data_IF_509241665345
#
_entry.id   IF_509241665345
#
_cell.length_a   1.000
_cell.length_b   1.000
_cell.length_c   1.000
_cell.angle_alpha   90.00
_cell.angle_beta   90.00
_cell.angle_gamma   90.00
#
_symmetry.space_group_name_H-M   'P 1'
#
loop_
_entity.id
_entity.type
_entity.pdbx_description
1 polymer ?
#
# COMPACT_ATOMS: atom_id res chain seq x y z
N UNK A 1 1.29 2.77 33.00
CA UNK A 1 2.37 3.68 32.24
C UNK A 1 3.34 2.84 31.88
N UNK A 2 3.25 2.63 30.51
CA UNK A 2 4.38 1.81 29.65
C UNK A 2 4.77 3.16 29.25
N UNK A 3 6.40 2.71 29.42
CA UNK A 3 7.39 3.91 28.24
C UNK A 3 7.67 2.45 27.08
N UNK A 4 6.64 3.25 26.12
CA UNK A 4 7.15 3.07 24.59
C UNK A 4 8.88 3.18 24.70
N UNK A 5 9.41 2.37 24.74
CA UNK A 5 11.29 2.50 24.92
C UNK A 5 11.06 2.62 23.05
N UNK A 6 11.41 3.49 22.64
CA UNK A 6 11.99 4.05 21.19
C UNK A 6 13.82 3.07 21.17
N UNK A 7 13.77 2.04 20.31
CA UNK A 7 15.14 1.73 20.48
C UNK A 7 15.67 2.29 19.33
N UNK A 8 16.48 3.06 19.38
CA UNK A 8 17.32 3.79 18.77
C UNK A 8 18.54 2.80 18.14
N UNK A 9 18.12 2.13 16.71
CA UNK A 9 18.88 1.13 16.21
C UNK A 9 19.79 2.15 15.82
N UNK A 10 21.17 2.31 16.28
CA UNK A 10 22.45 3.00 15.61
C UNK A 10 22.95 2.19 14.76
N UNK A 11 22.75 3.00 13.06
CA UNK A 11 23.29 2.61 11.58
C UNK A 11 24.30 0.87 12.07
N UNK A 12 23.24 0.34 11.01
CA UNK A 12 24.29 -1.20 10.73
C UNK A 12 24.10 -1.07 9.62
N UNK A 13 25.19 -0.49 8.84
CA UNK A 13 25.67 -0.78 7.23
C UNK A 13 24.42 -1.09 6.15
N UNK A 14 23.12 -0.33 6.53
CA UNK A 14 22.21 -0.83 5.05
C UNK A 14 22.50 0.27 4.50
N UNK A 15 23.36 0.18 3.38
CA UNK A 15 23.93 1.58 2.65
C UNK A 15 22.86 1.33 0.90
N UNK A 16 22.34 -0.04 0.68
CA UNK A 16 21.51 0.14 -0.38
C UNK A 16 20.34 1.02 -0.38
N UNK A 17 20.62 1.95 -0.53
CA UNK A 17 19.52 3.32 -1.37
C UNK A 17 18.19 2.74 -1.76
N UNK A 18 18.65 1.39 -2.54
CA UNK A 18 17.71 0.81 -3.31
C UNK A 18 16.72 0.07 -2.64
N UNK A 19 17.23 -0.39 -1.41
CA UNK A 19 15.87 -1.17 -0.59
C UNK A 19 14.65 -0.25 -0.11
N UNK A 20 14.19 1.26 0.11
CA UNK A 20 13.96 2.37 0.87
C UNK A 20 13.08 2.82 -0.24
N UNK A 21 11.84 2.96 0.09
CA UNK A 21 10.94 3.76 -0.52
C UNK A 21 10.43 4.71 0.27
N UNK A 22 11.19 6.09 -0.57
CA UNK A 22 11.09 7.34 -0.20
C UNK A 22 10.10 7.77 -0.62
N UNK A 23 9.26 8.68 0.88
CA UNK A 23 8.17 9.59 0.26
C UNK A 23 8.43 10.81 0.93
N UNK A 24 8.47 11.93 0.03
CA UNK A 24 8.69 13.64 0.40
C UNK A 24 7.35 14.25 0.29
N UNK A 25 7.25 15.14 1.20
CA UNK A 25 6.24 16.25 0.97
C UNK A 25 6.91 17.89 1.21
N UNK A 26 6.55 18.60 0.16
CA UNK A 26 7.20 20.41 0.53
C UNK A 26 6.78 20.73 1.52
N UNK A 27 6.96 21.76 1.68
CA UNK A 27 6.68 22.68 2.93
C UNK A 27 5.36 23.09 2.88
N UNK A 28 4.88 23.05 1.74
CA UNK A 28 3.28 23.30 1.86
C UNK A 28 2.48 22.16 0.85
N UNK A 29 1.18 22.21 1.52
CA UNK A 29 -0.08 21.40 0.81
C UNK A 29 0.67 19.49 1.08
N UNK A 30 -0.23 18.99 0.55
CA UNK A 30 -0.27 17.55 1.22
C UNK A 30 0.28 16.66 -0.41
N UNK A 31 0.77 17.14 -1.76
CA UNK A 31 1.22 16.02 -2.40
C UNK A 31 2.80 15.73 -2.32
N UNK A 32 2.31 14.41 -1.88
CA UNK A 32 3.89 13.97 -1.88
C UNK A 32 4.49 13.11 -3.26
N UNK A 33 5.70 13.16 -3.24
CA UNK A 33 6.85 12.78 -3.99
C UNK A 33 7.36 10.98 -3.58
N UNK A 34 6.66 9.75 -4.31
CA UNK A 34 7.01 8.49 -4.08
C UNK A 34 8.51 7.80 -4.97
N UNK A 35 9.13 7.19 -4.46
CA UNK A 35 10.77 7.47 -5.42
C UNK A 35 10.21 5.69 -4.47
N UNK A 36 10.23 4.65 -5.36
CA UNK A 36 10.53 3.19 -5.39
C UNK A 36 11.67 2.46 -6.33
N UNK A 37 12.70 2.31 -6.09
CA UNK A 37 14.30 1.89 -6.72
C UNK A 37 13.95 3.11 -8.25
N UNK A 38 14.06 3.08 -9.59
CA UNK A 38 13.59 3.51 -10.67
C UNK A 38 12.19 4.28 -10.85
N UNK A 39 11.44 4.18 -9.93
CA UNK A 39 10.02 4.44 -10.12
C UNK A 39 9.27 5.71 -9.40
N UNK A 40 9.27 6.42 -9.73
CA UNK A 40 8.71 7.85 -9.40
C UNK A 40 6.90 7.86 -9.86
N UNK A 41 6.18 8.39 -8.39
CA UNK A 41 4.91 8.20 -8.20
C UNK A 41 4.45 9.44 -7.79
N UNK A 42 3.15 10.27 -7.91
CA UNK A 42 2.86 10.87 -6.55
C UNK A 42 1.22 10.34 -5.78
N UNK A 43 1.42 10.47 -4.39
CA UNK A 43 0.00 10.87 -4.19
C UNK A 43 -0.37 12.60 -3.59
N UNK A 44 -1.48 12.11 -3.51
CA UNK A 44 -2.11 13.21 -3.11
C UNK A 44 -3.12 13.47 -2.24
N UNK A 45 -4.18 14.38 -1.66
CA UNK A 45 -5.08 14.28 -1.04
C UNK A 45 -6.42 14.88 -1.44
N UNK A 46 -7.66 14.75 -2.09
CA UNK A 46 -8.39 15.31 -2.90
C UNK A 46 -8.70 17.12 -2.45
N UNK A 47 -9.01 18.10 -3.38
CA UNK A 47 -9.19 19.62 -3.27
C UNK A 47 -10.00 19.59 -1.90
N UNK A 48 -10.85 19.24 -1.53
CA UNK A 48 -12.18 19.64 -0.55
C UNK A 48 -11.23 19.60 0.67
N UNK A 49 -10.28 18.17 0.78
CA UNK A 49 -9.12 17.95 1.88
C UNK A 49 -8.06 18.84 1.83
N UNK A 50 -7.65 20.08 1.52
CA UNK A 50 -6.75 20.91 1.25
C UNK A 50 -5.32 20.44 0.20
N UNK A 51 -6.05 19.49 -0.88
CA UNK A 51 -5.04 18.72 -1.65
C UNK A 51 -5.06 19.28 -2.81
N UNK A 52 -4.25 19.25 -3.95
CA UNK A 52 -4.71 19.60 -5.42
C UNK A 52 -5.22 18.33 -6.48
N UNK A 53 -5.51 17.42 -5.67
CA UNK A 53 -6.01 15.90 -5.97
C UNK A 53 -5.22 15.36 -6.92
N UNK A 54 -3.62 15.70 -7.30
CA UNK A 54 -2.74 15.25 -8.46
C UNK A 54 -1.93 13.86 -8.37
N UNK A 55 -2.83 12.96 -7.48
CA UNK A 55 -2.38 11.88 -7.03
C UNK A 55 -3.26 11.17 -6.34
N UNK A 56 -3.45 9.58 -6.52
CA UNK A 56 -4.30 8.78 -5.56
C UNK A 56 -3.74 9.12 -3.75
N UNK A 57 -5.13 9.28 -2.89
CA UNK A 57 -4.69 9.01 -1.95
C UNK A 57 -3.97 7.93 -1.24
N UNK A 58 -3.27 7.93 0.24
CA UNK A 58 -2.08 6.75 0.77
C UNK A 58 -3.32 5.88 0.94
N UNK A 59 -4.73 5.68 1.59
CA UNK A 59 -5.34 4.51 1.14
C UNK A 59 -5.62 4.13 -0.39
N UNK A 60 -5.50 4.96 -1.57
CA UNK A 60 -5.95 3.99 -3.14
C UNK A 60 -4.72 3.72 -3.08
N UNK A 61 -3.42 4.04 -2.56
CA UNK A 61 -2.00 3.40 -3.02
C UNK A 61 -2.39 2.42 -2.34
N UNK A 62 -2.73 1.87 -0.73
CA UNK A 62 -2.72 0.49 -0.33
C UNK A 62 -4.12 -0.07 -0.65
N UNK A 63 -5.16 0.09 -1.25
CA UNK A 63 -5.54 -0.63 -1.94
C UNK A 63 -5.38 -1.41 -4.05
N UNK A 64 -4.70 -0.27 -3.95
CA UNK A 64 -3.84 -0.11 -5.35
C UNK A 64 -2.43 -1.38 -5.34
N UNK A 65 -1.84 -1.53 -4.39
CA UNK A 65 -0.67 -2.26 -3.60
C UNK A 65 -1.19 -3.79 -3.20
N UNK A 66 -2.50 -3.97 -2.36
CA UNK A 66 -3.29 -5.38 -2.31
C UNK A 66 -4.02 -5.32 -4.16
N UNK A 67 -4.46 -4.81 -4.71
CA UNK A 67 -5.16 -5.11 -5.62
C UNK A 67 -4.22 -5.77 -6.39
N UNK A 68 -3.00 -4.94 -7.14
CA UNK A 68 -1.89 -5.09 -8.12
C UNK A 68 -1.37 -6.88 -7.23
N UNK A 69 -0.72 -7.00 -6.28
CA UNK A 69 -1.05 -8.02 -5.44
C UNK A 69 -1.50 -9.33 -5.84
N UNK A 70 -2.44 -9.58 -5.53
CA UNK A 70 -3.36 -10.32 -5.65
C UNK A 70 -3.71 -10.72 -7.21
N UNK A 71 -4.00 -9.43 -8.11
CA UNK A 71 -3.98 -9.91 -9.95
C UNK A 71 -2.73 -10.70 -9.84
N UNK A 72 -1.47 -10.51 -9.87
CA UNK A 72 -0.57 -11.06 -10.24
C UNK A 72 -0.09 -12.37 -9.69
N UNK A 73 -0.34 -12.48 -8.12
CA UNK A 73 -0.93 -14.29 -7.10
C UNK A 73 -1.61 -15.42 -8.54
N UNK A 74 -2.81 -14.77 -8.92
CA UNK A 74 -3.29 -15.02 -10.05
C UNK A 74 -3.22 -15.75 -11.04
N UNK A 75 -2.80 -14.67 -11.78
CA UNK A 75 -1.90 -14.84 -12.98
C UNK A 75 -0.69 -15.76 -13.20
N UNK A 76 0.05 -16.12 -11.72
CA UNK A 76 1.34 -16.60 -11.47
C UNK A 76 0.80 -18.06 -11.61
N UNK A 77 -0.22 -17.89 -10.82
CA UNK A 77 -0.78 -19.29 -10.26
C UNK A 77 -1.60 -19.71 -11.95
N UNK A 78 -2.31 -19.17 -12.37
CA UNK A 78 -2.94 -19.78 -13.83
C UNK A 78 -1.76 -20.16 -14.63
N UNK A 79 -0.65 -19.59 -14.87
CA UNK A 79 0.33 -19.63 -15.78
C UNK A 79 1.09 -21.11 -15.30
N UNK A 80 1.44 -21.25 -13.89
CA UNK A 80 1.80 -22.50 -13.92
C UNK A 80 0.82 -23.75 -13.97
N UNK A 81 -0.24 -23.76 -13.81
CA UNK A 81 -1.48 -24.66 -14.51
C UNK A 81 -1.62 -24.85 -15.74
N UNK A 82 -0.76 -23.79 -16.06
CA UNK A 82 -1.61 -23.58 -17.68
C UNK A 82 -3.09 -23.32 -17.98
N UNK A 83 -3.57 -22.64 -17.19
CA UNK A 83 -4.98 -22.80 -17.38
C UNK A 83 -4.76 -21.30 -18.03
N UNK A 84 -6.49 -20.92 -19.13
CA UNK A 84 -7.06 -20.30 -20.20
C UNK A 84 -7.27 -19.54 -19.82
N UNK A 85 -6.30 -18.42 -18.53
CA UNK A 85 -6.93 -16.96 -17.90
C UNK A 85 -6.61 -16.11 -18.73
N UNK A 86 -7.35 -15.11 -19.19
CA UNK A 86 -7.23 -13.91 -19.98
C UNK A 86 -7.56 -13.19 -19.18
N UNK A 87 -8.25 -12.76 -18.52
CA UNK A 87 -7.53 -11.45 -17.69
C UNK A 87 -8.32 -11.44 -16.22
N UNK A 88 -7.56 -10.75 -15.40
CA UNK A 88 -7.95 -10.75 -14.21
C UNK A 88 -8.34 -9.31 -13.46
N UNK A 89 -9.54 -8.67 -12.66
CA UNK A 89 -9.68 -7.73 -12.37
C UNK A 89 -10.18 -7.53 -10.80
N UNK A 90 -9.20 -7.03 -10.00
CA UNK A 90 -9.49 -6.73 -8.63
C UNK A 90 -9.86 -5.28 -8.20
N UNK A 91 -11.43 -4.71 -7.74
CA UNK A 91 -11.94 -4.47 -7.44
C UNK A 91 -11.71 -4.39 -5.76
N UNK A 92 -11.24 -2.53 -5.04
CA UNK A 92 -11.17 -3.00 -3.44
C UNK A 92 -11.73 -1.98 -3.56
N UNK A 93 -12.56 -1.43 -2.27
CA UNK A 93 -12.88 -0.35 -1.53
C UNK A 93 -12.94 -0.40 0.16
N UNK A 94 -11.92 0.46 0.48
CA UNK A 94 -12.47 0.28 2.43
C UNK A 94 -13.61 1.97 2.48
N UNK A 95 -14.50 1.29 3.90
CA UNK A 95 -15.04 1.88 4.01
C UNK A 95 -14.31 3.79 4.93
N UNK A 96 -12.92 3.27 4.98
CA UNK A 96 -12.24 4.71 6.01
C UNK A 96 -11.93 5.53 4.58
N UNK A 97 -12.04 7.24 5.14
CA UNK A 97 -11.20 8.17 4.58
C UNK A 97 -9.69 8.68 5.58
N UNK A 98 -9.23 8.83 4.73
CA UNK A 98 -7.64 8.98 5.38
C UNK A 98 -7.38 10.40 6.56
N UNK A 99 -8.74 11.18 6.45
CA UNK A 99 -8.83 12.46 7.12
C UNK A 99 -9.34 12.14 8.08
N UNK A 100 -10.70 10.95 8.44
CA UNK A 100 -11.20 10.73 9.36
C UNK A 100 -10.22 9.99 10.95
N UNK A 101 -9.11 9.25 10.03
CA UNK A 101 -8.04 8.57 10.81
C UNK A 101 -7.13 9.42 11.47
N UNK A 102 -6.86 10.70 10.64
CA UNK A 102 -5.70 11.25 11.02
C UNK A 102 -6.69 12.18 12.45
N UNK A 103 -7.65 13.26 12.15
CA UNK A 103 -8.25 13.67 13.37
C UNK A 103 -8.51 12.69 14.49
N UNK A 104 -8.98 11.85 14.01
CA UNK A 104 -8.94 10.73 15.42
C UNK A 104 -7.70 9.94 15.90
N UNK A 105 -6.50 10.59 15.09
CA UNK A 105 -4.95 9.90 15.50
C UNK A 105 -4.84 10.02 17.60
N UNK A 106 -5.02 11.03 17.56
CA UNK A 106 -4.97 11.55 19.27
C UNK A 106 -5.69 11.16 20.14
N UNK A 107 -7.15 10.86 19.88
CA UNK A 107 -8.29 10.52 20.82
C UNK A 107 -9.18 9.28 20.73
N UNK A 108 -8.74 8.18 20.38
CA UNK A 108 -9.49 7.09 19.83
C UNK A 108 -9.10 6.00 19.25
N UNK A 109 -9.54 4.95 19.84
CA UNK A 109 -8.80 3.42 18.96
C UNK A 109 -10.01 3.57 17.89
N UNK A 110 -9.46 3.87 16.69
CA UNK A 110 -10.18 3.78 15.65
C UNK A 110 -10.29 2.41 14.75
N UNK A 111 -10.69 1.33 15.93
CA UNK A 111 -10.86 0.23 15.50
C UNK A 111 -10.09 -0.47 14.28
N UNK A 112 -10.61 -1.78 13.54
CA UNK A 112 -10.31 -2.57 12.18
C UNK A 112 -10.81 -1.74 11.01
N UNK A 113 -10.06 -0.74 10.18
CA UNK A 113 -10.89 -0.81 8.72
C UNK A 113 -11.23 -1.88 8.01
N UNK A 114 -12.07 -2.27 7.27
CA UNK A 114 -12.60 -3.36 6.38
C UNK A 114 -12.00 -2.98 4.71
N UNK A 115 -12.00 -3.64 4.14
CA UNK A 115 -11.44 -3.52 3.09
C UNK A 115 -12.78 -4.34 2.20
N UNK A 116 -13.59 -4.60 1.48
CA UNK A 116 -14.10 -5.18 0.21
C UNK A 116 -13.47 -4.79 -0.66
N UNK A 117 -13.91 -6.55 -1.39
CA UNK A 117 -12.98 -6.67 -2.26
C UNK A 117 -14.69 -7.62 -3.38
N UNK A 118 -14.23 -7.89 -4.97
CA UNK A 118 -15.16 -8.21 -6.06
C UNK A 118 -13.79 -8.04 -7.00
N UNK A 119 -13.56 -10.03 -7.46
CA UNK A 119 -12.51 -10.35 -8.70
C UNK A 119 -13.52 -10.71 -9.76
N UNK A 120 -13.06 -9.92 -10.57
CA UNK A 120 -13.60 -10.48 -12.18
C UNK A 120 -12.69 -11.46 -12.93
N UNK A 121 -12.98 -12.23 -13.47
CA UNK A 121 -11.99 -13.51 -13.87
C UNK A 121 -12.66 -13.69 -15.85
N UNK A 122 -11.32 -13.57 -16.88
CA UNK A 122 -12.01 -13.22 -18.20
C UNK A 122 -11.26 -14.61 -18.13
N UNK A 123 -11.81 -15.16 -19.21
CA UNK A 123 -10.91 -16.45 -20.55
C UNK A 123 -12.35 -17.67 -20.39
N UNK A 124 -11.81 -19.13 -21.18
CA UNK A 124 -12.55 -20.01 -21.16
C UNK A 124 -11.81 -21.26 -19.94
N UNK A 125 -11.96 -20.19 -18.73
CA UNK A 125 -11.38 -21.07 -17.50
C UNK A 125 -12.71 -22.15 -16.79
N UNK A 126 -12.92 -22.97 -16.46
CA UNK A 126 -13.89 -23.79 -15.85
C UNK A 126 -14.07 -23.17 -14.15
N UNK A 127 -15.68 -23.73 -13.69
CA UNK A 127 -15.81 -23.54 -12.62
C UNK A 127 -14.85 -23.64 -11.61
N UNK A 128 -14.75 -25.25 -11.90
CA UNK A 128 -13.61 -25.38 -10.25
C UNK A 128 -12.39 -24.58 -10.60
N UNK A 129 -11.70 -24.61 -11.78
CA UNK A 129 -10.73 -23.29 -11.85
C UNK A 129 -10.95 -21.82 -11.60
N UNK A 130 -12.01 -21.64 -11.78
CA UNK A 130 -12.89 -20.07 -10.97
C UNK A 130 -12.85 -20.08 -9.52
N UNK A 131 -13.24 -21.35 -9.12
CA UNK A 131 -13.20 -21.34 -7.09
C UNK A 131 -11.63 -21.40 -6.66
N UNK A 132 -11.00 -22.47 -7.76
CA UNK A 132 -10.16 -22.25 -6.97
C UNK A 132 -8.89 -21.38 -7.23
N UNK A 133 -8.95 -20.22 -7.94
CA UNK A 133 -8.45 -18.50 -8.21
C UNK A 133 -9.30 -18.13 -6.85
N UNK A 134 -10.40 -18.18 -6.43
CA UNK A 134 -10.90 -17.52 -5.41
C UNK A 134 -10.05 -17.65 -4.45
N UNK A 135 -9.79 -19.27 -3.95
CA UNK A 135 -8.88 -19.59 -2.61
C UNK A 135 -7.91 -19.01 -3.14
N UNK A 136 -7.08 -19.09 -4.41
CA UNK A 136 -5.56 -18.60 -4.61
C UNK A 136 -5.62 -17.16 -3.97
N UNK A 137 -6.72 -16.03 -4.45
CA UNK A 137 -6.29 -14.83 -3.93
C UNK A 137 -6.30 -14.71 -2.66
N UNK A 138 -6.93 -15.72 -1.77
CA UNK A 138 -6.60 -15.60 -0.21
C UNK A 138 -5.10 -15.91 0.42
N UNK A 139 -4.47 -16.07 -0.48
CA UNK A 139 -3.02 -16.39 0.09
C UNK A 139 -2.26 -15.18 -0.61
N UNK A 140 -2.97 -13.85 -1.44
CA UNK A 140 -1.63 -12.78 -1.50
C UNK A 140 -0.93 -12.59 -0.60
N UNK A 141 0.01 -12.51 -0.83
CA UNK A 141 1.58 -11.99 0.26
C UNK A 141 0.95 -10.76 0.96
N UNK A 142 0.56 -9.22 0.43
CA UNK A 142 -0.07 -8.00 1.08
C UNK A 142 -1.16 -8.41 1.65
N UNK A 143 -2.13 -9.29 1.31
CA UNK A 143 -3.55 -9.51 2.19
C UNK A 143 -3.13 -10.09 3.67
N UNK A 144 -1.88 -10.97 3.27
CA UNK A 144 -1.93 -11.91 4.50
C UNK A 144 -1.15 -10.86 5.33
N UNK A 145 -0.62 -10.42 5.26
CA UNK A 145 0.30 -9.34 5.97
C UNK A 145 -0.08 -8.30 6.52
N UNK A 146 -1.57 -7.90 5.75
CA UNK A 146 -2.72 -6.88 6.26
C UNK A 146 -3.40 -7.43 7.55
N UNK A 147 -3.08 -8.80 7.31
CA UNK A 147 -4.46 -9.35 7.92
C UNK A 147 -3.93 -9.65 9.32
N UNK A 148 -2.39 -10.04 9.35
CA UNK A 148 -1.54 -10.22 10.27
C UNK A 148 -0.94 -9.46 11.25
N UNK A 149 -0.92 -7.75 10.81
CA UNK A 149 -0.41 -6.76 11.41
C UNK A 149 1.24 -6.70 10.59
N UNK A 150 1.77 -5.73 10.68
CA UNK A 150 3.07 -4.86 11.00
C UNK A 150 3.80 -4.82 11.65
N UNK A 151 4.89 -4.84 12.21
CA UNK A 151 5.75 -4.00 13.44
C UNK A 151 6.28 -3.14 12.18
N UNK A 152 6.22 -1.80 12.92
CA UNK A 152 6.69 -0.81 12.17
C UNK A 152 8.11 -0.16 12.97
N UNK A 153 9.23 -0.22 12.58
CA UNK A 153 10.17 0.28 13.36
C UNK A 153 10.85 1.45 13.10
N UNK A 154 11.28 2.67 13.69
CA UNK A 154 11.38 3.78 13.55
C UNK A 154 13.24 4.25 13.81
N UNK A 155 13.69 4.34 12.52
CA UNK A 155 14.95 4.74 12.27
C UNK A 155 15.16 5.98 12.27
N UNK A 156 15.63 6.98 13.61
CA UNK A 156 15.81 8.16 13.37
C UNK A 156 16.80 8.66 13.08
N UNK A 157 16.78 9.41 11.62
CA UNK A 157 17.79 10.16 10.80
C UNK A 157 18.02 11.54 10.89
N UNK A 158 18.93 12.58 11.49
CA UNK A 158 19.01 13.79 11.04
C UNK A 158 19.27 13.91 9.29
N UNK A 159 18.51 14.39 8.63
CA UNK A 159 18.88 14.84 7.18
C UNK A 159 19.80 16.23 6.79
N UNK A 160 21.48 16.15 7.07
CA UNK A 160 22.15 17.42 6.37
C UNK A 160 21.49 17.84 5.10
N UNK A 161 20.89 18.45 5.17
CA UNK A 161 20.72 19.62 4.05
C UNK A 161 19.11 19.74 3.96
N UNK A 162 18.54 21.20 2.67
CA UNK A 162 17.34 21.28 2.34
C UNK A 162 16.62 20.17 1.40
N UNK A 163 15.73 20.00 2.21
CA UNK A 163 15.04 18.46 1.27
C UNK A 163 15.16 19.09 -0.38
N UNK A 164 15.16 18.31 -1.31
CA UNK A 164 15.34 18.42 -3.06
C UNK A 164 13.75 18.95 -3.42
N UNK A 165 14.55 19.96 -4.16
CA UNK A 165 13.59 21.04 -4.41
C UNK A 165 12.38 20.18 -5.28
N UNK A 166 11.30 20.20 -5.11
CA UNK A 166 10.38 19.75 -5.80
C UNK A 166 10.15 20.65 -6.81
N UNK A 167 10.20 20.19 -8.37
CA UNK A 167 9.83 21.05 -9.05
C UNK A 167 8.70 20.78 -10.08
#
# INVERSE_FOLDING_TARGET
MTHDVVQVVTDTGVTDEREWVTASVGPTGYRAEITAGPHRFLADEPVPLGGTGTGPTPYELLLGALGACMAMTLRMYADRKRWPLHGVRIHLRTERAHEEDCQKCETEDVGLPRIARRIELTGPISDEQRDRLHQIADRCPVKQTLQRGLVVETVTGVAEGPPPSVG
#
